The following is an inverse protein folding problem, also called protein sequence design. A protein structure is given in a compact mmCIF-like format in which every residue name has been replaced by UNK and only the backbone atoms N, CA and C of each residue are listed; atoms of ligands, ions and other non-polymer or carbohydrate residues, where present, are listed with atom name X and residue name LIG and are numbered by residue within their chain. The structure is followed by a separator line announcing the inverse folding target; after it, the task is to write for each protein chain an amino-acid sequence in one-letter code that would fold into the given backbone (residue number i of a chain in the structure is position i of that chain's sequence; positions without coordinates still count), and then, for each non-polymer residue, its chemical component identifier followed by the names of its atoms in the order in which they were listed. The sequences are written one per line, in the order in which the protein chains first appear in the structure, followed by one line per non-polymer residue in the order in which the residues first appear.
data_IF_229070536551
#
_entry.id   IF_229070536551
#
_cell.length_a   1.000
_cell.length_b   1.000
_cell.length_c   1.000
_cell.angle_alpha   90.00
_cell.angle_beta   90.00
_cell.angle_gamma   90.00
#
_symmetry.space_group_name_H-M   'P 1'
#
loop_
_entity.id
_entity.type
_entity.pdbx_description
1 polymer ?
#
# COMPACT_ATOMS: atom_id res chain seq x y z
N UNK A 1 7.40 12.14 -35.15
CA UNK A 1 8.79 12.11 -35.86
C UNK A 1 9.63 13.20 -35.11
N UNK A 2 8.93 14.25 -35.16
CA UNK A 2 9.84 15.88 -34.85
C UNK A 2 10.32 15.62 -33.28
N UNK A 3 9.31 14.98 -32.07
CA UNK A 3 9.89 14.60 -30.78
C UNK A 3 10.96 14.25 -30.53
N UNK A 4 10.97 12.60 -31.46
CA UNK A 4 12.04 11.65 -31.12
C UNK A 4 13.46 12.31 -31.70
N UNK A 5 13.43 13.07 -32.85
CA UNK A 5 14.26 13.42 -33.34
C UNK A 5 15.56 14.57 -32.01
N UNK A 6 14.58 15.53 -31.61
CA UNK A 6 14.87 15.96 -30.13
C UNK A 6 15.55 15.46 -28.93
N UNK A 7 14.87 14.62 -28.64
CA UNK A 7 15.72 13.84 -28.03
C UNK A 7 16.38 13.28 -28.00
N UNK A 8 16.93 12.01 -28.97
CA UNK A 8 17.89 11.55 -29.27
C UNK A 8 18.96 12.81 -29.52
N UNK A 9 19.00 14.24 -29.79
CA UNK A 9 19.91 14.85 -29.68
C UNK A 9 20.35 15.80 -28.57
N UNK A 10 19.40 15.08 -27.74
CA UNK A 10 19.72 15.97 -25.96
C UNK A 10 19.99 15.19 -25.15
N UNK A 11 19.98 13.02 -25.61
CA UNK A 11 20.48 11.90 -24.70
C UNK A 11 21.51 11.78 -25.45
N UNK A 12 21.52 12.00 -26.74
CA UNK A 12 22.84 10.88 -27.45
C UNK A 12 24.11 11.50 -27.74
N UNK A 13 24.14 13.06 -27.35
CA UNK A 13 25.08 13.33 -27.12
C UNK A 13 26.11 12.99 -25.69
N UNK A 14 25.22 12.91 -24.14
CA UNK A 14 25.98 12.61 -23.25
C UNK A 14 25.79 11.13 -22.84
N UNK A 15 25.04 10.07 -23.83
CA UNK A 15 25.45 9.10 -23.66
C UNK A 15 26.90 9.01 -24.95
N UNK A 16 26.70 9.44 -26.00
CA UNK A 16 28.30 9.18 -26.52
C UNK A 16 29.73 9.54 -26.15
N UNK A 17 29.56 10.59 -25.07
CA UNK A 17 30.29 10.98 -24.26
C UNK A 17 30.57 10.31 -23.11
N UNK A 18 29.93 9.66 -22.18
CA UNK A 18 30.40 8.47 -21.43
C UNK A 18 30.92 7.37 -22.42
N UNK A 19 30.33 7.06 -23.40
CA UNK A 19 30.68 5.73 -24.32
C UNK A 19 32.74 6.11 -24.52
N UNK A 20 32.55 7.49 -25.37
CA UNK A 20 33.56 7.56 -25.69
C UNK A 20 35.10 7.51 -24.36
N UNK A 21 34.60 8.06 -23.33
CA UNK A 21 35.49 8.62 -22.47
C UNK A 21 35.71 6.96 -21.99
N UNK A 22 35.26 6.10 -21.83
CA UNK A 22 35.67 4.91 -21.03
C UNK A 22 35.81 3.86 -22.35
N UNK A 23 35.80 3.73 -23.73
CA UNK A 23 35.76 2.61 -24.93
C UNK A 23 37.41 2.44 -25.34
N UNK A 24 38.23 3.52 -25.54
CA UNK A 24 39.28 4.35 -25.54
C UNK A 24 40.56 3.51 -24.44
N UNK A 25 40.06 3.14 -23.25
CA UNK A 25 41.08 2.98 -22.55
C UNK A 25 42.22 1.46 -22.77
N UNK A 26 43.00 1.60 -23.56
CA UNK A 26 44.12 0.65 -23.83
C UNK A 26 44.53 0.27 -22.48
N UNK A 27 44.65 0.66 -21.97
CA UNK A 27 45.27 0.00 -20.33
C UNK A 27 44.75 -0.38 -19.30
N UNK A 28 44.37 -2.12 -19.19
CA UNK A 28 43.38 -2.62 -18.68
C UNK A 28 43.24 -2.84 -16.90
N UNK A 29 45.12 -2.47 -16.78
CA UNK A 29 45.45 -2.42 -15.12
C UNK A 29 44.34 -1.03 -14.80
N UNK A 30 43.85 -0.12 -15.46
CA UNK A 30 43.51 1.17 -15.18
C UNK A 30 41.82 1.20 -15.36
N UNK A 31 41.05 0.00 -15.95
CA UNK A 31 39.70 0.21 -16.20
C UNK A 31 39.21 -0.06 -14.94
N UNK A 32 39.22 -0.89 -14.29
CA UNK A 32 39.13 -1.23 -12.18
C UNK A 32 39.16 0.17 -12.05
N UNK A 33 40.17 1.11 -11.37
CA UNK A 33 40.14 2.59 -10.89
C UNK A 33 38.97 3.23 -11.64
N UNK A 34 39.36 3.66 -13.02
CA UNK A 34 38.48 4.04 -13.22
C UNK A 34 36.89 4.25 -13.45
N UNK A 35 36.62 2.93 -13.74
CA UNK A 35 35.49 2.41 -13.18
C UNK A 35 35.02 2.59 -11.80
N UNK A 36 35.59 2.44 -11.14
CA UNK A 36 35.33 2.78 -9.39
C UNK A 36 35.23 4.29 -9.27
N UNK A 37 35.79 5.15 -9.91
CA UNK A 37 36.11 6.27 -9.89
C UNK A 37 34.63 6.92 -10.63
N UNK A 38 34.48 6.74 -11.82
CA UNK A 38 33.60 6.90 -12.10
C UNK A 38 31.76 6.57 -11.53
N UNK A 39 31.72 5.52 -11.26
CA UNK A 39 30.82 4.93 -9.73
C UNK A 39 30.78 5.74 -8.86
N UNK A 40 31.69 6.11 -8.20
CA UNK A 40 32.04 7.07 -7.02
C UNK A 40 31.30 8.56 -7.64
N UNK A 41 31.88 9.08 -8.80
CA UNK A 41 31.49 10.27 -9.37
C UNK A 41 29.67 10.24 -9.44
N UNK A 42 29.11 8.99 -10.45
CA UNK A 42 27.97 8.80 -10.95
C UNK A 42 26.95 9.04 -9.95
N UNK A 43 27.55 8.74 -8.25
CA UNK A 43 26.71 8.41 -7.24
C UNK A 43 26.96 9.86 -6.36
N UNK A 44 27.47 10.51 -6.21
CA UNK A 44 27.82 11.79 -6.12
C UNK A 44 26.78 12.29 -6.89
N UNK A 45 27.02 12.82 -8.26
CA UNK A 45 25.97 14.06 -9.31
C UNK A 45 24.68 13.08 -9.17
N UNK A 46 24.09 11.90 -8.79
CA UNK A 46 22.68 11.23 -8.85
C UNK A 46 22.56 11.70 -7.47
N UNK A 47 22.95 12.03 -6.58
CA UNK A 47 22.43 12.36 -5.07
C UNK A 47 22.25 13.81 -4.99
N UNK A 48 23.50 14.49 -5.65
CA UNK A 48 23.03 16.13 -5.80
C UNK A 48 22.18 16.64 -6.53
N UNK A 49 21.87 15.81 -7.78
CA UNK A 49 20.58 16.30 -8.61
C UNK A 49 19.55 15.94 -8.04
N UNK A 50 19.08 14.84 -7.26
CA UNK A 50 17.95 13.89 -6.80
C UNK A 50 17.49 14.95 -5.00
N UNK A 51 18.74 15.65 -5.08
CA UNK A 51 18.53 16.92 -3.67
C UNK A 51 17.75 18.16 -4.11
N UNK A 52 17.51 18.39 -5.97
CA UNK A 52 17.40 19.75 -6.24
C UNK A 52 15.98 19.63 -6.61
N UNK A 53 15.05 20.56 -6.26
CA UNK A 53 13.12 20.73 -5.90
C UNK A 53 12.64 21.07 -7.03
N UNK A 54 14.20 21.30 -8.34
CA UNK A 54 13.43 21.93 -9.77
C UNK A 54 12.98 20.97 -10.62
N UNK A 55 12.34 21.66 -11.72
CA UNK A 55 12.14 21.34 -12.99
C UNK A 55 13.47 20.85 -13.92
N UNK A 56 14.64 21.40 -13.54
CA UNK A 56 15.82 20.92 -14.24
C UNK A 56 16.49 19.85 -13.83
N UNK A 57 15.98 19.46 -12.40
CA UNK A 57 16.76 18.27 -11.42
C UNK A 57 16.46 16.99 -12.12
N UNK A 58 14.74 16.83 -12.54
CA UNK A 58 14.56 15.60 -13.83
C UNK A 58 15.54 15.61 -15.00
N UNK A 59 15.55 17.13 -15.82
CA UNK A 59 16.33 16.95 -17.29
C UNK A 59 17.87 16.47 -16.68
N UNK A 60 18.34 16.76 -15.66
CA UNK A 60 19.73 16.72 -15.35
C UNK A 60 19.63 15.30 -15.22
N UNK A 61 18.53 14.65 -14.18
CA UNK A 61 18.86 13.02 -13.95
C UNK A 61 18.70 12.09 -14.99
N UNK A 62 17.87 12.71 -16.12
CA UNK A 62 17.89 12.36 -17.45
C UNK A 62 19.67 12.01 -18.22
N UNK A 63 19.95 13.30 -18.17
CA UNK A 63 20.74 13.34 -18.73
C UNK A 63 22.91 12.45 -17.89
N UNK A 64 22.20 12.41 -16.64
CA UNK A 64 23.72 11.78 -15.56
C UNK A 64 23.20 10.25 -16.19
N UNK A 65 21.96 9.74 -16.34
CA UNK A 65 21.83 8.63 -16.94
C UNK A 65 22.17 8.29 -17.84
N UNK A 66 21.46 8.31 -18.94
CA UNK A 66 22.59 8.10 -20.04
C UNK A 66 23.79 8.41 -20.57
N UNK A 67 24.83 9.37 -19.28
CA UNK A 67 26.29 9.32 -19.36
C UNK A 67 26.76 8.43 -18.93
N UNK A 68 26.04 7.65 -17.31
CA UNK A 68 26.53 6.50 -16.97
C UNK A 68 26.49 4.97 -17.87
N UNK A 69 25.24 5.28 -18.58
CA UNK A 69 24.57 3.49 -19.68
C UNK A 69 25.73 3.96 -20.41
N UNK A 70 26.17 5.41 -21.60
CA UNK A 70 27.57 5.21 -21.99
C UNK A 70 28.76 4.84 -21.63
N UNK A 71 28.77 5.30 -20.53
CA UNK A 71 30.29 5.01 -19.54
C UNK A 71 30.30 3.25 -19.17
N UNK A 72 29.51 2.45 -18.67
CA UNK A 72 29.04 1.33 -18.42
C UNK A 72 29.34 0.42 -19.83
N UNK A 73 28.80 0.95 -21.25
CA UNK A 73 28.56 0.62 -22.50
C UNK A 73 30.37 0.49 -22.64
N UNK A 74 30.95 1.51 -22.51
CA UNK A 74 31.77 2.30 -23.22
C UNK A 74 33.30 0.80 -22.57
N UNK A 75 33.09 0.64 -21.33
CA UNK A 75 33.60 0.08 -20.06
C UNK A 75 33.37 -1.93 -20.90
N UNK A 76 32.39 -2.22 -21.30
CA UNK A 76 31.90 -3.65 -21.64
C UNK A 76 32.58 -3.50 -22.85
N UNK A 77 32.60 -2.06 -23.94
CA UNK A 77 33.11 -2.59 -25.10
C UNK A 77 34.55 -2.64 -25.15
N UNK A 78 35.77 -1.50 -24.63
CA UNK A 78 37.25 -2.09 -24.11
C UNK A 78 37.24 -3.36 -23.39
N UNK A 79 36.27 -4.36 -22.55
CA UNK A 79 36.67 -5.25 -22.11
C UNK A 79 36.63 -6.54 -23.12
N UNK A 80 35.70 -6.49 -24.06
CA UNK A 80 35.52 -7.32 -25.11
C UNK A 80 36.34 -7.18 -26.02
N UNK A 81 37.05 -5.67 -26.50
CA UNK A 81 38.10 -5.62 -27.66
C UNK A 81 39.43 -6.34 -27.15
N UNK A 82 39.56 -6.26 -25.93
CA UNK A 82 41.08 -6.60 -25.40
C UNK A 82 40.97 -8.15 -25.22
N UNK A 83 40.10 -8.54 -24.81
CA UNK A 83 39.78 -9.82 -24.65
C UNK A 83 39.75 -10.76 -25.96
N UNK A 84 39.53 -9.92 -27.37
CA UNK A 84 39.36 -10.21 -28.51
C UNK A 84 40.63 -10.03 -29.06
N UNK A 85 41.77 -9.55 -28.43
CA UNK A 85 43.11 -9.30 -28.85
C UNK A 85 44.25 -10.63 -28.26
N UNK A 86 43.75 -10.94 -27.43
CA UNK A 86 44.65 -12.05 -26.40
C UNK A 86 44.19 -13.48 -26.95
N UNK A 87 42.73 -13.83 -27.22
CA UNK A 87 42.52 -15.01 -27.96
C UNK A 87 43.03 -14.89 -29.34
N UNK A 88 43.21 -15.81 -30.17
CA UNK A 88 42.82 -15.99 -31.54
C UNK A 88 41.91 -15.65 -32.46
N UNK A 89 40.80 -15.35 -32.11
CA UNK A 89 39.69 -14.62 -32.49
C UNK A 89 39.63 -13.44 -33.17
N UNK A 90 40.63 -12.96 -33.47
CA UNK A 90 40.84 -11.86 -34.74
C UNK A 90 39.67 -11.38 -35.31
N UNK A 91 38.57 -12.22 -35.35
CA UNK A 91 37.30 -12.12 -36.24
C UNK A 91 36.56 -11.00 -35.29
N UNK A 92 36.50 -10.84 -34.04
CA UNK A 92 36.04 -10.01 -32.88
C UNK A 92 37.15 -8.43 -33.55
N UNK A 93 36.28 -8.15 -34.95
CA UNK A 93 37.45 -6.66 -34.61
C UNK A 93 36.61 -5.48 -34.43
N UNK A 94 37.20 -4.93 -33.70
CA UNK A 94 36.44 -3.81 -33.15
C UNK A 94 35.60 -2.74 -33.74
N UNK A 95 35.57 -2.75 -35.13
CA UNK A 95 35.11 -2.41 -36.22
C UNK A 95 33.43 -3.01 -35.84
N UNK A 96 33.71 -4.53 -35.48
CA UNK A 96 31.92 -4.99 -35.52
C UNK A 96 31.25 -4.79 -34.08
N UNK A 97 32.70 -5.05 -32.77
CA UNK A 97 32.04 -5.17 -31.64
C UNK A 97 31.52 -3.97 -30.98
N UNK A 98 32.21 -2.63 -31.62
CA UNK A 98 31.70 -1.08 -31.11
C UNK A 98 30.52 -0.32 -31.49
N UNK A 99 30.14 -0.68 -32.51
CA UNK A 99 28.94 -0.15 -32.81
C UNK A 99 27.76 -1.18 -32.31
N UNK A 100 27.91 -2.43 -32.18
CA UNK A 100 26.87 -3.23 -31.42
C UNK A 100 26.66 -3.27 -29.86
N UNK A 101 27.91 -3.08 -29.08
CA UNK A 101 27.26 -2.42 -28.20
C UNK A 101 27.26 -0.80 -28.06
N UNK A 102 27.47 -0.23 -28.65
CA UNK A 102 27.01 1.39 -28.51
C UNK A 102 25.43 1.10 -28.73
N UNK A 103 24.98 0.35 -29.90
CA UNK A 103 23.64 0.27 -30.22
C UNK A 103 22.92 -0.35 -28.93
N UNK A 104 23.18 -1.64 -28.70
CA UNK A 104 22.74 -2.31 -27.46
C UNK A 104 22.48 -1.29 -26.27
N UNK A 105 23.84 -1.12 -25.55
CA UNK A 105 24.05 -0.05 -24.97
C UNK A 105 22.59 0.97 -24.73
N UNK A 106 22.98 1.68 -25.49
CA UNK A 106 21.78 3.29 -26.10
C UNK A 106 20.78 2.53 -26.01
N UNK A 107 20.26 1.31 -26.82
CA UNK A 107 18.36 0.68 -26.58
C UNK A 107 18.34 0.07 -25.04
N UNK A 108 19.32 -0.02 -24.58
CA UNK A 108 18.79 -1.19 -22.93
C UNK A 108 17.85 0.09 -22.14
N UNK A 109 17.96 1.29 -22.23
CA UNK A 109 17.07 2.34 -21.39
C UNK A 109 15.73 2.38 -21.84
N UNK A 110 15.73 2.44 -23.28
CA UNK A 110 13.90 1.83 -23.50
C UNK A 110 13.79 0.72 -23.62
N UNK A 111 14.73 -0.40 -23.06
CA UNK A 111 13.67 -2.08 -23.42
C UNK A 111 13.80 -1.70 -21.55
N UNK A 112 14.98 -1.28 -20.87
CA UNK A 112 14.53 -1.39 -19.58
C UNK A 112 13.05 -0.45 -19.01
N UNK A 113 12.63 0.66 -19.05
CA UNK A 113 11.62 1.65 -19.03
C UNK A 113 10.49 0.91 -19.65
N UNK A 114 10.49 0.36 -21.08
CA UNK A 114 8.99 -0.01 -21.58
C UNK A 114 8.75 -1.34 -20.84
N UNK A 115 9.70 -2.07 -20.09
CA UNK A 115 9.54 -3.70 -19.24
C UNK A 115 8.72 -3.02 -18.10
N UNK A 116 9.46 -2.27 -17.53
CA UNK A 116 9.12 -1.68 -15.81
C UNK A 116 7.61 -0.94 -16.33
N UNK A 117 7.17 -0.17 -17.62
CA UNK A 117 6.44 0.18 -18.24
C UNK A 117 5.07 -1.15 -17.78
N UNK A 118 5.38 -1.73 -18.73
CA UNK A 118 4.73 -3.22 -19.07
C UNK A 118 4.45 -3.69 -17.37
N UNK A 119 5.18 -4.09 -16.73
CA UNK A 119 5.41 -4.68 -15.55
C UNK A 119 4.23 -3.94 -14.67
N UNK A 120 4.41 -2.33 -14.41
CA UNK A 120 3.01 -1.37 -13.70
C UNK A 120 2.05 -1.84 -14.59
N UNK A 121 1.49 -2.02 -16.28
CA UNK A 121 0.70 -1.94 -16.16
C UNK A 121 -0.22 -3.40 -16.20
N UNK A 122 0.69 -4.55 -15.93
CA UNK A 122 0.41 -5.83 -15.32
C UNK A 122 -0.20 -5.69 -13.94
N UNK A 123 0.44 -4.64 -13.16
CA UNK A 123 0.59 -5.19 -11.86
C UNK A 123 -0.80 -4.23 -11.52
N UNK A 124 -0.96 -3.36 -11.94
CA UNK A 124 -2.25 -2.45 -12.37
C UNK A 124 -3.78 -2.95 -12.66
N UNK A 125 -3.22 -3.95 -13.58
CA UNK A 125 -4.26 -3.98 -14.48
C UNK A 125 -5.73 -4.50 -13.73
N UNK A 126 -6.97 -4.09 -14.27
CA UNK A 126 -7.96 -4.61 -12.92
C UNK A 126 -8.45 -5.99 -13.26
N UNK A 127 -9.16 -6.59 -12.34
CA UNK A 127 -9.81 -7.96 -12.34
C UNK A 127 -10.22 -8.07 -13.12
N UNK A 128 -10.52 -9.22 -13.69
CA UNK A 128 -11.85 -9.67 -14.17
C UNK A 128 -13.35 -9.55 -13.82
N UNK A 129 -14.36 -9.52 -14.12
CA UNK A 129 -15.68 -9.13 -14.33
C UNK A 129 -16.19 -10.17 -12.99
N UNK A 130 -15.85 -11.24 -13.35
CA UNK A 130 -16.41 -11.98 -12.60
C UNK A 130 -16.04 -12.27 -10.91
N UNK A 131 -14.60 -11.98 -11.10
CA UNK A 131 -14.31 -11.70 -9.74
C UNK A 131 -14.97 -9.95 -8.85
N UNK A 132 -14.98 -9.10 -9.48
CA UNK A 132 -16.08 -7.95 -9.14
C UNK A 132 -17.17 -8.17 -8.72
N UNK A 133 -17.94 -8.87 -9.79
CA UNK A 133 -19.34 -8.85 -9.57
C UNK A 133 -19.47 -10.60 -8.43
N UNK A 134 -19.19 -11.02 -8.20
CA UNK A 134 -19.02 -12.46 -7.38
C UNK A 134 -19.02 -12.08 -6.24
N UNK A 135 -19.74 -12.42 -5.68
CA UNK A 135 -19.37 -12.76 -4.23
C UNK A 135 -17.80 -14.26 -3.51
N UNK A 136 -16.94 -14.21 -2.40
CA UNK A 136 -15.99 -14.53 -2.57
C UNK A 136 -16.16 -15.57 -1.33
N UNK A 137 -16.34 -17.07 -1.39
CA UNK A 137 -16.53 -17.71 -0.04
C UNK A 137 -14.92 -17.49 0.74
N UNK A 138 -15.22 -17.27 1.94
CA UNK A 138 -14.01 -17.09 3.11
C UNK A 138 -14.62 -18.07 3.89
N UNK A 139 -13.67 -18.58 5.14
CA UNK A 139 -14.12 -18.68 6.39
C UNK A 139 -13.16 -17.96 7.63
N UNK A 140 -13.83 -16.98 8.72
CA UNK A 140 -13.15 -16.86 9.67
C UNK A 140 -13.17 -18.24 11.13
N UNK A 141 -12.12 -18.00 11.48
CA UNK A 141 -12.68 -19.22 12.38
C UNK A 141 -13.35 -20.22 11.99
N UNK A 142 -14.39 -20.72 12.28
CA UNK A 142 -15.30 -21.66 11.71
C UNK A 142 -16.79 -21.50 11.02
N UNK A 143 -17.08 -19.74 10.60
CA UNK A 143 -17.78 -18.89 10.19
C UNK A 143 -17.44 -18.78 8.95
N UNK A 144 -18.53 -19.03 8.86
CA UNK A 144 -18.38 -19.43 6.55
C UNK A 144 -18.72 -17.98 6.46
N UNK A 145 -17.98 -16.75 5.38
CA UNK A 145 -18.65 -15.62 5.31
C UNK A 145 -18.38 -15.24 3.66
N UNK A 146 -18.96 -14.58 2.90
CA UNK A 146 -18.88 -14.23 1.21
C UNK A 146 -18.62 -12.43 1.25
N UNK A 147 -17.22 -12.40 0.74
CA UNK A 147 -16.69 -11.23 0.61
C UNK A 147 -16.70 -10.60 -1.02
N UNK A 148 -17.73 -9.63 -0.76
CA UNK A 148 -17.47 -8.82 -2.10
C UNK A 148 -15.84 -8.19 -2.56
N UNK A 149 -15.51 -7.78 -3.71
CA UNK A 149 -14.18 -6.89 -3.77
C UNK A 149 -14.85 -5.27 -3.79
N UNK A 150 -14.51 -4.70 -2.46
CA UNK A 150 -15.15 -3.45 -1.93
C UNK A 150 -14.10 -2.98 -1.32
N UNK A 151 -14.25 -1.56 -1.44
CA UNK A 151 -13.19 -0.56 -1.06
C UNK A 151 -12.97 -0.75 1.01
N UNK A 152 -12.19 0.03 1.43
CA UNK A 152 -12.05 -0.30 2.50
C UNK A 152 -11.85 -1.66 3.35
N UNK A 153 -12.16 -2.76 2.48
CA UNK A 153 -11.91 -4.04 3.34
C UNK A 153 -10.35 -4.57 3.30
N UNK A 154 -9.89 -5.00 4.02
CA UNK A 154 -8.23 -5.90 4.66
C UNK A 154 -9.04 -6.85 4.84
N UNK A 155 -7.97 -7.78 4.24
CA UNK A 155 -8.46 -9.39 5.00
C UNK A 155 -6.92 -9.68 5.31
N UNK A 156 -6.61 -10.88 6.82
CA UNK A 156 -5.37 -10.78 6.94
C UNK A 156 -5.77 -12.31 6.72
N UNK A 157 -5.05 -13.39 6.66
CA UNK A 157 -5.22 -15.34 7.10
C UNK A 157 -3.73 -15.88 6.88
N UNK A 158 -3.97 -17.22 6.79
CA UNK A 158 -3.01 -17.41 7.44
C UNK A 158 -2.45 -18.31 5.77
N UNK A 159 -1.19 -18.26 5.31
CA UNK A 159 -1.00 -18.84 3.92
C UNK A 159 -1.18 -17.96 2.87
N UNK A 160 -1.34 -16.81 2.98
CA UNK A 160 -1.64 -16.11 1.70
C UNK A 160 -0.65 -15.38 1.73
N UNK A 161 -0.13 -15.46 0.22
CA UNK A 161 1.15 -14.89 -0.52
C UNK A 161 1.78 -13.24 0.07
N UNK A 162 0.94 -12.39 0.38
CA UNK A 162 1.39 -11.27 1.36
C UNK A 162 0.67 -11.07 2.89
N UNK A 163 1.05 -11.04 3.41
CA UNK A 163 0.48 -10.80 4.84
C UNK A 163 -1.07 -10.40 5.18
N UNK A 164 -1.41 -9.69 3.81
CA UNK A 164 -2.85 -9.10 4.05
C UNK A 164 -3.40 -8.89 2.59
N UNK A 165 -4.40 -8.66 2.01
CA UNK A 165 -4.95 -8.37 0.79
C UNK A 165 -5.79 -7.39 0.95
N UNK A 166 -4.98 -6.07 0.74
CA UNK A 166 -6.18 -4.57 0.32
C UNK A 166 -7.40 -4.87 -1.11
N UNK A 167 -8.59 -5.16 -0.36
CA UNK A 167 -9.45 -5.38 -1.92
C UNK A 167 -9.83 -4.28 -2.99
N UNK A 168 -8.75 -3.14 -2.06
CA UNK A 168 -9.01 -1.73 -3.26
C UNK A 168 -7.89 -1.72 -4.26
N UNK A 169 -6.44 -2.47 -3.77
CA UNK A 169 -5.72 -3.00 -4.59
C UNK A 169 -6.11 -4.09 -5.60
N UNK A 170 -5.43 -3.15 -7.13
CA UNK A 170 -6.03 -4.40 -8.34
C UNK A 170 -5.38 -5.72 -8.09
N UNK A 171 -3.82 -5.79 -7.87
CA UNK A 171 -3.02 -7.09 -7.47
C UNK A 171 -4.03 -7.62 -6.74
N UNK A 172 -4.03 -7.09 -5.62
CA UNK A 172 -4.76 -7.98 -4.46
C UNK A 172 -5.94 -8.62 -4.45
N UNK A 173 -6.70 -7.62 -4.94
CA UNK A 173 -8.27 -7.92 -5.00
C UNK A 173 -7.95 -9.45 -6.24
N UNK A 174 -7.31 -9.07 -7.51
CA UNK A 174 -7.29 -10.88 -8.08
C UNK A 174 -6.42 -11.90 -7.26
N UNK A 175 -6.10 -11.63 -6.28
CA UNK A 175 -4.82 -12.80 -5.71
C UNK A 175 -5.69 -12.97 -4.57
N UNK A 176 -6.60 -12.46 -4.09
CA UNK A 176 -7.98 -12.81 -3.30
C UNK A 176 -8.80 -13.61 -3.70
N UNK A 177 -9.20 -13.21 -5.11
CA UNK A 177 -10.28 -14.22 -5.86
C UNK A 177 -9.79 -15.13 -6.59
N UNK A 178 -8.61 -15.32 -6.72
CA UNK A 178 -7.86 -16.58 -7.33
C UNK A 178 -7.52 -17.44 -6.41
N UNK A 179 -7.31 -17.28 -4.76
CA UNK A 179 -7.49 -18.17 -3.76
C UNK A 179 -8.76 -18.62 -3.38
N UNK A 180 -9.88 -17.50 -3.40
CA UNK A 180 -11.07 -17.36 -2.75
C UNK A 180 -12.18 -18.38 -3.28
N UNK A 181 -11.75 -18.46 -4.76
CA UNK A 181 -12.59 -19.06 -5.87
C UNK A 181 -11.86 -20.60 -5.83
N UNK A 182 -11.20 -20.94 -5.42
CA UNK A 182 -10.46 -22.53 -4.90
C UNK A 182 -11.00 -23.08 -3.95
N UNK A 183 -11.80 -22.16 -2.93
CA UNK A 183 -12.62 -22.92 -1.56
C UNK A 183 -11.84 -22.98 -0.84
N UNK A 184 -10.64 -22.23 -0.63
CA UNK A 184 -9.45 -22.09 0.67
C UNK A 184 -9.14 -21.01 1.43
N UNK A 185 -10.15 -20.01 1.15
CA UNK A 185 -9.62 -18.65 1.65
C UNK A 185 -9.71 -18.81 3.17
N UNK A 186 -9.01 -18.98 4.46
CA UNK A 186 -8.97 -18.78 5.96
C UNK A 186 -8.42 -17.57 6.22
N UNK A 187 -9.41 -17.19 6.90
CA UNK A 187 -9.00 -15.59 7.23
C UNK A 187 -8.61 -15.38 8.56
N UNK A 188 -7.88 -14.69 9.54
CA UNK A 188 -7.16 -14.22 10.26
C UNK A 188 -8.32 -12.80 11.62
N UNK A 189 -8.35 -12.37 10.07
CA UNK A 189 -9.04 -11.14 10.65
C UNK A 189 -9.42 -10.52 9.00
N UNK A 190 -10.67 -9.44 9.46
CA UNK A 190 -11.24 -8.70 8.43
C UNK A 190 -11.59 -7.41 8.94
N UNK A 191 -10.95 -6.53 8.37
CA UNK A 191 -10.91 -5.31 8.66
C UNK A 191 -11.71 -4.15 7.67
N UNK A 192 -12.81 -3.47 8.45
CA UNK A 192 -13.62 -2.38 8.12
C UNK A 192 -12.85 -0.93 8.05
N UNK A 193 -12.66 -0.14 7.00
CA UNK A 193 -12.28 1.30 7.12
C UNK A 193 -13.89 1.64 6.66
N UNK A 194 -14.35 2.13 7.23
CA UNK A 194 -15.77 3.19 6.56
C UNK A 194 -15.65 4.33 6.89
N UNK A 195 -14.60 5.06 7.47
CA UNK A 195 -14.54 6.59 6.96
C UNK A 195 -14.74 7.15 5.92
N UNK A 196 -14.17 6.31 4.26
CA UNK A 196 -14.11 6.61 3.53
C UNK A 196 -12.76 6.76 3.01
N UNK A 197 -11.92 6.94 4.03
CA UNK A 197 -10.48 6.84 3.93
C UNK A 197 -9.53 5.75 2.97
N UNK A 198 -9.98 5.35 1.46
CA UNK A 198 -8.90 5.31 1.04
C UNK A 198 -9.61 6.46 -0.16
N UNK A 199 -10.46 7.31 0.00
CA UNK A 199 -10.51 8.56 -1.25
C UNK A 199 -9.90 9.33 -0.89
N UNK A 200 -8.84 9.22 -2.50
CA UNK A 200 -8.31 10.25 -3.29
C UNK A 200 -7.55 10.21 -4.36
N UNK A 201 -6.58 9.57 -3.92
CA UNK A 201 -5.75 8.84 -5.44
C UNK A 201 -5.67 7.56 -5.73
N UNK A 202 -6.71 6.40 -4.64
CA UNK A 202 -6.12 5.38 -5.08
C UNK A 202 -7.42 4.38 -5.53
N UNK A 203 -8.57 5.42 -5.42
CA UNK A 203 -10.04 5.41 -6.09
C UNK A 203 -10.52 5.68 -6.87
N UNK A 204 -9.67 6.14 -7.99
CA UNK A 204 -9.92 6.69 -9.11
C UNK A 204 -9.89 5.80 -10.43
N UNK A 205 -9.84 4.59 -10.09
CA UNK A 205 -10.20 3.69 -11.30
C UNK A 205 -11.68 2.90 -11.36
N UNK A 206 -12.52 3.56 -11.56
CA UNK A 206 -13.82 2.85 -11.91
C UNK A 206 -13.89 1.70 -11.46
N UNK A 207 -14.34 1.39 -10.26
CA UNK A 207 -14.68 0.37 -9.44
C UNK A 207 -16.16 -0.14 -9.70
N UNK A 208 -16.86 -1.24 -10.06
CA UNK A 208 -18.11 -1.70 -10.15
C UNK A 208 -19.13 -1.48 -8.54
N UNK A 209 -18.34 -1.59 -7.17
CA UNK A 209 -19.46 -1.60 -6.14
C UNK A 209 -19.48 -0.29 -5.58
N UNK A 210 -18.93 0.76 -5.43
CA UNK A 210 -19.46 2.20 -5.62
C UNK A 210 -20.46 2.61 -6.98
N UNK A 211 -20.09 1.64 -7.79
CA UNK A 211 -21.09 2.74 -9.06
C UNK A 211 -22.82 2.25 -8.59
N UNK A 212 -23.38 1.22 -8.05
CA UNK A 212 -24.39 1.02 -7.95
C UNK A 212 -24.62 1.04 -6.26
N UNK A 213 -26.31 1.26 -5.70
CA UNK A 213 -26.46 0.96 -4.71
C UNK A 213 -26.38 -0.59 -3.77
N UNK A 214 -25.89 -0.30 -2.69
CA UNK A 214 -25.88 -1.98 -2.04
C UNK A 214 -27.12 -2.32 -1.10
N UNK A 215 -27.89 -1.89 -1.27
CA UNK A 215 -28.87 -2.30 0.35
C UNK A 215 -28.52 -3.14 1.11
N UNK A 216 -28.18 -4.69 0.61
CA UNK A 216 -27.31 -5.34 0.81
C UNK A 216 -26.28 -5.13 2.33
N UNK A 217 -25.83 -4.17 1.97
CA UNK A 217 -24.50 -4.25 2.63
C UNK A 217 -24.96 -2.40 3.26
N UNK A 218 -24.99 -2.87 4.53
CA UNK A 218 -25.24 -1.28 5.37
C UNK A 218 -23.84 -0.27 5.73
N UNK A 219 -23.05 -0.42 4.94
CA UNK A 219 -22.06 0.10 5.29
C UNK A 219 -20.72 0.62 3.68
N UNK A 220 -21.70 -0.25 2.80
CA UNK A 220 -21.42 0.49 1.52
C UNK A 220 -21.28 2.06 1.42
N UNK A 221 -22.37 2.86 1.92
CA UNK A 221 -21.94 4.14 1.57
C UNK A 221 -21.14 4.86 2.37
N UNK A 222 -20.87 3.92 3.39
CA UNK A 222 -19.49 4.86 4.17
C UNK A 222 -18.40 4.54 3.95
N UNK A 223 -18.01 3.32 2.83
CA UNK A 223 -17.01 2.56 2.44
C UNK A 223 -16.28 3.20 1.41
N UNK A 224 -17.49 3.70 0.08
CA UNK A 224 -17.61 4.80 -1.23
C UNK A 224 -17.60 6.32 -0.44
N UNK A 225 -18.05 6.51 0.39
CA UNK A 225 -17.82 8.52 0.55
C UNK A 225 -17.41 8.51 2.20
N UNK A 226 -16.53 9.81 1.87
CA UNK A 226 -16.04 10.04 2.94
C UNK A 226 -16.55 10.91 3.95
N UNK A 227 -16.60 10.57 5.16
CA UNK A 227 -17.61 10.96 6.23
C UNK A 227 -16.94 12.79 6.49
N UNK A 228 -17.62 14.00 6.97
CA UNK A 228 -17.50 14.76 7.32
C UNK A 228 -17.12 14.74 8.48
N UNK A 229 -15.60 15.31 8.78
CA UNK A 229 -15.25 15.12 9.81
C UNK A 229 -16.39 16.01 11.17
N UNK A 230 -16.73 17.16 11.27
CA UNK A 230 -17.54 17.36 12.03
C UNK A 230 -18.99 16.57 12.40
N UNK A 231 -18.92 15.39 11.42
CA UNK A 231 -20.53 14.43 11.77
C UNK A 231 -19.62 13.47 12.87
N UNK A 232 -20.87 12.76 13.72
CA UNK A 232 -20.48 11.83 14.89
C UNK A 232 -21.27 10.56 14.19
N UNK A 233 -20.96 9.49 13.67
CA UNK A 233 -22.04 8.53 12.86
C UNK A 233 -22.32 7.83 13.98
N UNK A 234 -23.73 7.25 13.59
CA UNK A 234 -24.33 6.50 14.21
C UNK A 234 -23.47 5.07 14.14
N UNK A 235 -22.75 4.68 13.16
CA UNK A 235 -21.64 3.13 12.97
C UNK A 235 -20.29 3.38 13.38
N UNK A 236 -19.86 2.42 13.15
CA UNK A 236 -18.28 2.45 13.33
C UNK A 236 -17.62 2.95 12.60
N UNK A 237 -16.50 3.82 12.44
CA UNK A 237 -15.51 4.05 11.49
C UNK A 237 -14.66 3.17 10.75
N UNK A 238 -14.43 2.18 11.82
CA UNK A 238 -13.13 1.22 11.87
C UNK A 238 -13.86 0.23 12.57
N UNK A 239 -13.60 -1.23 11.86
CA UNK A 239 -14.22 -2.21 12.69
C UNK A 239 -12.91 -3.14 12.46
N UNK A 240 -12.74 -4.27 13.18
CA UNK A 240 -12.24 -5.58 12.53
C UNK A 240 -12.93 -6.89 13.36
N UNK A 241 -12.74 -7.41 12.66
CA UNK A 241 -13.58 -9.04 13.44
C UNK A 241 -12.32 -9.83 13.20
N UNK A 242 -11.79 -10.78 14.17
CA UNK A 242 -11.04 -11.44 14.12
C UNK A 242 -10.74 -12.17 15.16
N UNK A 243 -10.07 -13.41 14.45
CA UNK A 243 -10.38 -15.14 16.01
C UNK A 243 -9.66 -14.50 17.06
N UNK A 244 -9.96 -14.82 18.11
CA UNK A 244 -9.87 -14.23 19.41
C UNK A 244 -8.21 -14.74 19.78
N UNK A 245 -7.16 -13.85 19.37
CA UNK A 245 -6.26 -14.12 19.82
C UNK A 245 -5.80 -13.64 21.53
N UNK A 246 -5.65 -14.42 22.54
CA UNK A 246 -4.99 -13.72 23.77
C UNK A 246 -4.72 -12.57 23.88
N UNK A 247 -5.64 -11.52 23.49
CA UNK A 247 -5.03 -9.90 23.16
C UNK A 247 -4.94 -9.30 24.47
N UNK A 248 -3.32 -8.61 24.53
CA UNK A 248 -3.30 -7.81 25.46
C UNK A 248 -4.40 -6.25 25.61
N UNK A 249 -5.38 -6.49 24.95
CA UNK A 249 -6.32 -5.11 24.86
C UNK A 249 -7.27 -5.95 25.92
N UNK A 250 -7.61 -6.78 26.51
CA UNK A 250 -8.61 -7.76 27.58
C UNK A 250 -8.07 -7.40 28.91
N UNK A 251 -6.67 -7.16 29.19
CA UNK A 251 -5.92 -6.87 30.42
C UNK A 251 -6.11 -5.10 30.85
N UNK A 252 -6.34 -4.31 30.17
CA UNK A 252 -6.72 -3.17 30.35
C UNK A 252 -7.69 -2.60 30.76
N UNK A 253 -9.01 -3.16 30.58
CA UNK A 253 -10.59 -3.10 31.17
C UNK A 253 -10.11 -3.45 32.64
N UNK A 254 -9.76 -4.65 32.57
CA UNK A 254 -9.29 -5.28 33.54
C UNK A 254 -8.63 -4.83 35.21
N UNK A 255 -7.55 -3.86 34.21
CA UNK A 255 -6.69 -3.17 35.00
C UNK A 255 -7.72 -1.66 35.58
N UNK A 256 -8.20 -1.09 34.71
CA UNK A 256 -9.18 0.00 35.25
C UNK A 256 -9.96 -0.14 35.94
N UNK A 257 -11.08 -1.21 35.62
CA UNK A 257 -12.06 -1.66 37.07
C UNK A 257 -11.50 -2.00 38.60
N UNK A 258 -10.04 -2.15 39.20
CA UNK A 258 -9.56 -1.60 40.22
C UNK A 258 -9.83 -0.17 40.34
N UNK A 259 -9.70 0.40 39.66
CA UNK A 259 -9.62 2.16 40.18
C UNK A 259 -11.01 2.58 40.58
N UNK A 260 -10.98 3.76 41.02
CA UNK A 260 -12.15 4.21 41.53
C UNK A 260 -13.02 4.94 40.32
N UNK A 261 -14.26 4.99 39.58
CA UNK A 261 -14.93 5.82 39.09
C UNK A 261 -15.36 6.88 39.37
N UNK A 262 -15.42 8.20 38.35
CA UNK A 262 -16.75 8.89 38.73
C UNK A 262 -17.90 8.06 38.38
N UNK A 263 -19.09 8.18 38.54
CA UNK A 263 -20.61 7.55 38.54
C UNK A 263 -21.49 8.80 38.06
N UNK A 264 -22.27 9.19 36.97
CA UNK A 264 -22.89 9.81 36.41
C UNK A 264 -23.99 9.63 36.67
N UNK A 265 -25.75 9.82 37.01
CA UNK A 265 -27.12 9.84 37.19
C UNK A 265 -27.44 8.37 36.36
N UNK A 266 -27.27 8.53 35.66
CA UNK A 266 -27.66 7.55 34.23
C UNK A 266 -26.56 6.18 34.16
N UNK A 267 -25.55 6.07 35.30
CA UNK A 267 -25.56 5.31 35.99
C UNK A 267 -24.14 4.67 35.07
N UNK A 268 -23.42 5.86 34.10
CA UNK A 268 -22.25 5.32 33.57
C UNK A 268 -21.05 5.75 34.03
N UNK A 269 -20.26 4.81 34.37
CA UNK A 269 -19.07 5.03 34.90
C UNK A 269 -17.61 5.51 34.08
N UNK A 270 -16.88 6.35 34.48
CA UNK A 270 -16.19 7.19 33.84
C UNK A 270 -14.72 6.55 34.88
N UNK A 271 -13.49 6.32 33.96
CA UNK A 271 -12.13 5.69 34.62
C UNK A 271 -11.44 7.08 33.78
N UNK A 272 -10.04 7.60 34.62
CA UNK A 272 -9.36 8.21 33.75
C UNK A 272 -8.02 8.11 34.04
N UNK A 273 -7.34 7.52 33.00
CA UNK A 273 -5.87 7.22 33.18
C UNK A 273 -5.32 8.05 32.03
N UNK A 274 -4.23 9.13 32.55
CA UNK A 274 -3.65 10.16 31.91
C UNK A 274 -4.42 10.73 31.07
N UNK A 275 -4.13 10.34 29.20
CA UNK A 275 -4.66 11.31 28.49
C UNK A 275 -6.09 10.55 28.18
N UNK A 276 -6.26 9.18 28.77
CA UNK A 276 -7.38 8.05 27.92
C UNK A 276 -8.64 8.25 28.62
N UNK A 277 -9.71 8.53 28.52
CA UNK A 277 -10.91 8.02 29.65
C UNK A 277 -11.27 6.29 29.01
N UNK A 278 -11.67 5.88 30.25
CA UNK A 278 -12.55 4.55 29.78
C UNK A 278 -13.93 5.12 29.87
N UNK A 279 -15.09 4.21 29.15
CA UNK A 279 -16.43 4.83 29.62
C UNK A 279 -17.09 3.04 29.41
N UNK A 280 -17.74 2.87 30.88
CA UNK A 280 -18.22 1.72 31.18
C UNK A 280 -19.68 1.93 31.29
N UNK A 281 -20.85 1.67 30.33
CA UNK A 281 -22.40 1.60 30.74
C UNK A 281 -23.04 0.73 31.85
N UNK A 282 -24.08 0.44 32.12
CA UNK A 282 -24.61 0.01 33.40
C UNK A 282 -24.67 -1.51 33.12
N UNK A 283 -24.50 -2.24 31.61
CA UNK A 283 -24.95 -3.35 31.20
C UNK A 283 -23.37 -3.94 31.21
N UNK A 284 -22.61 -3.09 31.43
CA UNK A 284 -20.64 -3.26 31.49
C UNK A 284 -20.25 -3.21 30.06
N UNK A 285 -20.70 -3.15 28.85
CA UNK A 285 -20.35 -2.37 28.09
C UNK A 285 -18.88 -1.37 27.78
N UNK A 286 -17.79 -1.60 27.61
CA UNK A 286 -16.72 -0.90 28.45
C UNK A 286 -15.93 -0.45 26.57
N UNK A 287 -15.80 0.95 26.68
CA UNK A 287 -15.38 1.58 26.08
C UNK A 287 -13.65 2.28 26.26
N UNK A 288 -12.59 2.10 25.58
CA UNK A 288 -11.84 3.27 25.63
C UNK A 288 -11.59 4.72 24.84
N UNK A 289 -11.92 5.37 25.20
CA UNK A 289 -11.96 6.81 24.30
C UNK A 289 -10.99 7.86 24.74
N UNK A 290 -10.06 8.22 23.63
CA UNK A 290 -9.46 9.41 23.58
C UNK A 290 -9.86 10.39 23.12
N UNK A 291 -9.45 11.66 24.57
CA UNK A 291 -9.88 13.07 23.81
C UNK A 291 -8.73 13.81 23.19
N UNK A 292 -9.02 14.19 21.85
CA UNK A 292 -7.94 15.03 21.38
C UNK A 292 -7.66 16.32 21.42
N UNK A 293 -8.50 16.91 22.41
CA UNK A 293 -8.25 18.04 22.45
C UNK A 293 -8.46 19.21 21.89
N UNK A 294 -8.83 18.71 20.05
CA UNK A 294 -8.33 19.73 19.24
C UNK A 294 -10.10 20.25 18.77
N UNK A 295 -9.69 21.82 18.25
CA UNK A 295 -10.83 22.66 17.67
C UNK A 295 -11.43 21.58 16.50
N UNK A 296 -10.66 21.27 15.78
CA UNK A 296 -11.22 20.75 14.63
C UNK A 296 -11.65 18.98 14.65
N UNK A 297 -12.20 18.48 15.90
CA UNK A 297 -11.93 16.98 16.55
C UNK A 297 -12.87 17.19 17.94
N UNK A 298 -14.04 17.84 18.08
CA UNK A 298 -14.77 18.06 19.33
C UNK A 298 -14.93 16.99 19.83
N UNK A 299 -15.06 15.57 19.39
CA UNK A 299 -15.76 14.43 20.15
C UNK A 299 -14.41 13.56 20.11
N UNK A 300 -14.78 12.41 21.12
CA UNK A 300 -13.86 11.44 21.20
C UNK A 300 -13.81 10.63 20.79
N UNK A 301 -12.44 9.77 20.74
CA UNK A 301 -12.96 8.56 19.69
C UNK A 301 -12.33 7.48 20.37
N UNK A 302 -13.42 6.18 20.28
CA UNK A 302 -13.97 5.15 21.45
C UNK A 302 -13.31 4.09 20.39
N UNK A 303 -12.88 3.26 20.99
CA UNK A 303 -12.63 1.82 20.73
C UNK A 303 -13.43 0.99 21.76
N UNK A 304 -14.29 0.31 21.04
CA UNK A 304 -14.82 -1.13 22.13
C UNK A 304 -14.37 -2.94 21.62
N UNK A 305 -14.64 -3.16 22.27
CA UNK A 305 -14.64 -4.40 21.78
C UNK A 305 -15.16 -5.54 22.49
N UNK A 306 -16.06 -6.69 22.15
CA UNK A 306 -17.13 -7.70 21.86
C UNK A 306 -16.48 -8.82 21.56
N UNK A 307 -16.92 -10.03 22.50
CA UNK A 307 -16.93 -11.31 22.50
C UNK A 307 -18.20 -11.32 21.17
N UNK A 308 -17.94 -12.09 20.11
CA UNK A 308 -18.94 -12.72 19.04
C UNK A 308 -19.23 -14.10 19.16
N UNK A 309 -18.24 -14.63 19.57
CA UNK A 309 -18.67 -15.84 19.99
C UNK A 309 -17.03 -16.36 20.84
N UNK A 310 -17.11 -18.18 20.90
CA UNK A 310 -15.59 -18.35 21.93
C UNK A 310 -14.63 -18.27 20.85
N UNK A 311 -14.75 -18.26 19.69
CA UNK A 311 -13.44 -18.16 18.68
C UNK A 311 -13.43 -16.76 17.61
N UNK A 312 -14.34 -15.46 18.24
CA UNK A 312 -14.32 -14.62 17.23
C UNK A 312 -14.75 -13.36 18.46
N UNK A 313 -13.53 -12.54 17.80
CA UNK A 313 -13.88 -10.99 18.59
C UNK A 313 -14.30 -9.86 17.68
N UNK A 314 -14.85 -9.16 17.98
CA UNK A 314 -15.32 -7.71 16.79
C UNK A 314 -15.16 -6.71 17.83
N UNK A 315 -13.82 -5.78 17.29
CA UNK A 315 -13.42 -4.44 17.87
C UNK A 315 -13.28 -3.67 16.50
N UNK A 316 -14.51 -2.33 17.17
CA UNK A 316 -14.45 -1.06 16.26
C UNK A 316 -14.47 0.31 17.12
N UNK A 317 -14.05 0.95 16.43
CA UNK A 317 -13.33 2.42 16.69
C UNK A 317 -14.65 3.66 16.19
N UNK A 318 -15.27 4.86 16.82
CA UNK A 318 -16.46 5.27 17.01
C UNK A 318 -15.95 6.73 17.18
N UNK A 319 -16.95 7.35 17.35
CA UNK A 319 -16.95 8.54 17.51
C UNK A 319 -17.95 9.03 18.52
N UNK A 320 -17.93 9.62 19.77
CA UNK A 320 -19.15 9.93 20.49
C UNK A 320 -18.69 10.95 21.80
N UNK A 321 -19.20 11.63 22.23
CA UNK A 321 -19.51 12.77 23.09
C UNK A 321 -19.56 11.93 24.83
N UNK A 322 -19.28 12.85 25.97
CA UNK A 322 -19.56 11.97 27.12
C UNK A 322 -20.97 11.62 27.48
N UNK A 323 -21.79 13.10 26.45
CA UNK A 323 -23.41 13.39 26.42
C UNK A 323 -24.44 11.85 25.59
N UNK A 324 -23.43 11.63 24.85
CA UNK A 324 -24.44 10.77 23.89
C UNK A 324 -23.65 9.25 24.04
N UNK A 325 -22.29 9.03 25.00
CA UNK A 325 -22.12 7.78 25.34
C UNK A 325 -22.93 6.50 25.10
N UNK A 326 -23.93 6.66 25.80
CA UNK A 326 -24.97 5.54 26.34
C UNK A 326 -25.62 5.35 25.46
N UNK A 327 -26.23 6.25 24.80
CA UNK A 327 -27.22 6.03 23.43
C UNK A 327 -26.78 5.39 22.37
N UNK A 328 -25.41 6.33 21.66
CA UNK A 328 -24.59 6.42 20.39
C UNK A 328 -23.50 5.06 20.20
N UNK A 329 -22.85 4.30 21.80
CA UNK A 329 -22.57 3.45 21.95
C UNK A 329 -23.15 2.02 21.89
N UNK A 330 -24.72 1.77 22.43
CA UNK A 330 -25.69 1.14 22.10
C UNK A 330 -25.88 0.66 20.54
N UNK A 331 -26.12 1.69 19.93
CA UNK A 331 -26.47 1.75 18.08
C UNK A 331 -25.51 1.49 17.53
N UNK A 332 -24.25 1.74 17.51
CA UNK A 332 -22.94 1.58 17.42
C UNK A 332 -22.13 -0.15 17.62
N UNK A 333 -22.40 -0.50 18.09
CA UNK A 333 -22.49 -2.01 18.86
C UNK A 333 -23.58 -2.60 18.06
N UNK A 334 -24.49 -2.43 17.79
CA UNK A 334 -25.75 -2.77 16.78
C UNK A 334 -25.34 -3.09 15.47
N UNK A 335 -24.84 -1.91 14.76
CA UNK A 335 -24.62 -1.81 13.90
C UNK A 335 -23.24 -2.26 13.40
N UNK A 336 -22.36 -2.26 14.19
CA UNK A 336 -21.00 -3.13 13.97
C UNK A 336 -21.45 -4.86 13.79
N UNK A 337 -22.34 -5.30 14.54
CA UNK A 337 -22.39 -6.79 14.61
C UNK A 337 -23.56 -6.63 13.32
N UNK A 338 -24.55 -5.86 12.27
CA UNK A 338 -25.25 -5.87 11.59
C UNK A 338 -23.85 -5.91 10.39
N UNK A 339 -22.78 -5.41 10.42
CA UNK A 339 -22.04 -5.15 9.11
C UNK A 339 -21.25 -6.54 8.97
N UNK A 340 -21.18 -6.88 9.99
CA UNK A 340 -20.60 -8.48 9.77
C UNK A 340 -21.35 -9.82 9.38
N UNK A 341 -22.50 -9.29 9.98
CA UNK A 341 -23.74 -10.50 10.06
C UNK A 341 -24.13 -10.18 8.11
N UNK A 342 -23.91 -9.26 7.85
CA UNK A 342 -24.09 -8.86 5.96
C UNK A 342 -23.21 -9.86 5.32
N UNK A 343 -21.79 -10.14 5.95
CA UNK A 343 -21.12 -10.35 5.40
C UNK A 343 -21.55 -12.76 5.11
N UNK A 344 -22.34 -12.76 6.21
CA UNK A 344 -22.86 -14.22 6.38
C UNK A 344 -23.98 -14.79 4.77
N UNK A 345 -23.99 -16.12 4.66
CA UNK A 345 -24.48 -16.41 3.48
C UNK A 345 -25.83 -16.75 3.86
#
# INVERSE_FOLDING_TARGET
MHYLGHFLSFVGLPYAIGFLALCFWWRWWLLVPAGIVAAVLAKIEYESVNASDGAGAALGIILVVFVMIGAASGFVASGLVVIGRTTRVQALRAVYVLPIVFIIGFGSYFVVTWTQQKIREARYAPPEAACLDNLHPARIADVGIAIPVAPGLFLYGDGMNDDHYILWSNSDARAFCSEADGGNATLKSVVFTLDGSPSRREMETNRPFCSRPHPEYPWAEMACHLIPTDVIPDKPVQMTVSVKASDPSVREPQAMLKNQPTVASDGLRTYRSQNDVYLQRPDGYFARCHDHRSKSQPWLSCTATEELSDKLAISYDFRSTAELFITQSATVATNARAIFNSLKP
#
